data_IF_890462025009
#
_entry.id   IF_890462025009
#
_cell.length_a   1.000
_cell.length_b   1.000
_cell.length_c   1.000
_cell.angle_alpha   90.00
_cell.angle_beta   90.00
_cell.angle_gamma   90.00
#
_symmetry.space_group_name_H-M   'P 1'
#
loop_
_entity.id
_entity.type
_entity.pdbx_description
1 polymer ?
#
# COMPACT_ATOMS: atom_id res chain seq x y z
N UNK A 1 17.24 -20.80 -20.46
CA UNK A 1 16.62 -20.24 -18.75
C UNK A 1 15.36 -20.99 -18.84
N UNK A 2 14.73 -21.45 -18.04
CA UNK A 2 13.35 -21.99 -18.58
C UNK A 2 12.23 -21.35 -17.61
N UNK A 3 11.79 -20.49 -18.60
CA UNK A 3 10.33 -19.64 -17.70
C UNK A 3 9.11 -20.77 -17.58
N UNK A 4 8.98 -21.39 -16.23
CA UNK A 4 7.65 -21.88 -15.87
C UNK A 4 6.87 -20.93 -16.26
N UNK A 5 5.98 -21.65 -17.42
CA UNK A 5 5.30 -21.29 -17.94
C UNK A 5 3.74 -21.34 -17.07
N UNK A 6 2.57 -20.78 -16.15
CA UNK A 6 1.32 -20.81 -16.12
C UNK A 6 0.70 -21.48 -17.16
N UNK A 7 -0.03 -22.46 -17.45
CA UNK A 7 -0.29 -22.90 -18.55
C UNK A 7 -1.80 -23.32 -18.45
N UNK A 8 -2.87 -22.37 -19.14
CA UNK A 8 -4.59 -22.64 -18.52
C UNK A 8 -4.79 -23.62 -19.00
N UNK A 9 -5.68 -24.32 -17.61
CA UNK A 9 -6.59 -25.68 -17.76
C UNK A 9 -7.23 -25.08 -18.34
N UNK A 10 -8.15 -25.68 -20.03
CA UNK A 10 -9.37 -25.53 -20.20
C UNK A 10 -10.28 -26.14 -19.65
N UNK A 11 -11.22 -25.20 -19.15
CA UNK A 11 -12.40 -25.75 -18.82
C UNK A 11 -13.76 -26.91 -19.81
N UNK A 12 -13.73 -27.99 -19.39
CA UNK A 12 -14.56 -28.93 -20.20
C UNK A 12 -16.30 -28.41 -19.72
N UNK A 13 -17.17 -27.73 -20.35
CA UNK A 13 -18.68 -27.62 -19.89
C UNK A 13 -19.13 -28.55 -20.12
N UNK A 14 -19.86 -29.34 -19.16
CA UNK A 14 -21.08 -30.82 -19.15
C UNK A 14 -22.16 -29.93 -19.02
N UNK A 15 -22.86 -29.62 -19.70
CA UNK A 15 -24.20 -29.72 -20.23
C UNK A 15 -24.96 -31.19 -19.19
N UNK A 16 -25.55 -30.17 -18.07
CA UNK A 16 -26.88 -31.61 -17.35
C UNK A 16 -28.18 -31.15 -17.49
N UNK A 17 -29.19 -31.52 -18.06
CA UNK A 17 -30.34 -30.98 -18.20
C UNK A 17 -31.33 -31.31 -16.71
N UNK A 18 -31.95 -30.14 -16.51
CA UNK A 18 -32.37 -30.66 -15.14
C UNK A 18 -33.90 -31.31 -15.29
N UNK A 19 -34.52 -32.20 -15.44
CA UNK A 19 -36.58 -32.35 -15.21
C UNK A 19 -36.85 -32.21 -14.20
N UNK A 20 -37.63 -31.21 -14.12
CA UNK A 20 -38.57 -30.89 -12.99
C UNK A 20 -39.91 -32.20 -13.05
N UNK A 21 -39.77 -32.65 -11.36
CA UNK A 21 -41.00 -33.34 -10.90
C UNK A 21 -41.67 -32.92 -9.71
N UNK A 22 -42.89 -32.48 -9.91
CA UNK A 22 -43.43 -32.18 -8.67
C UNK A 22 -44.09 -32.84 -7.61
N UNK A 23 -43.70 -32.67 -6.57
CA UNK A 23 -44.67 -33.95 -5.77
C UNK A 23 -45.19 -33.19 -4.18
N UNK A 24 -46.29 -33.28 -4.15
CA UNK A 24 -47.46 -32.94 -2.85
C UNK A 24 -47.07 -33.34 -1.64
N UNK A 25 -46.66 -32.43 -0.77
CA UNK A 25 -46.63 -32.92 0.64
C UNK A 25 -47.98 -33.01 1.36
N UNK A 26 -48.31 -34.28 2.32
CA UNK A 26 -49.04 -34.01 3.57
C UNK A 26 -48.84 -33.45 4.49
N UNK A 27 -50.07 -32.57 4.95
CA UNK A 27 -49.98 -32.34 6.56
C UNK A 27 -49.28 -33.43 7.67
N UNK A 28 -49.00 -32.87 9.14
CA UNK A 28 -48.65 -33.62 10.36
C UNK A 28 -48.72 -32.52 11.19
N UNK A 29 -49.24 -33.57 12.44
CA UNK A 29 -50.16 -32.42 13.47
C UNK A 29 -49.28 -32.08 14.52
N UNK A 30 -49.56 -31.34 14.71
CA UNK A 30 -49.14 -30.45 16.05
C UNK A 30 -48.55 -30.99 17.08
N UNK A 31 -47.41 -30.84 17.92
CA UNK A 31 -47.13 -31.24 18.86
C UNK A 31 -46.97 -30.72 19.95
N UNK A 32 -46.93 -30.44 21.46
CA UNK A 32 -47.28 -29.68 21.99
C UNK A 32 -45.84 -29.15 23.58
N UNK A 33 -46.00 -27.82 23.43
CA UNK A 33 -44.61 -27.31 23.59
C UNK A 33 -44.26 -27.90 25.11
N UNK A 34 -42.81 -28.38 25.30
CA UNK A 34 -42.07 -28.29 27.03
C UNK A 34 -41.56 -26.73 26.66
N UNK A 35 -40.99 -26.16 28.63
CA UNK A 35 -40.78 -25.11 28.69
C UNK A 35 -39.17 -24.84 28.06
N UNK A 36 -38.75 -24.20 27.85
CA UNK A 36 -37.67 -23.78 27.52
C UNK A 36 -36.25 -23.52 28.64
N UNK A 37 -35.50 -24.40 29.07
CA UNK A 37 -34.34 -23.91 30.04
C UNK A 37 -33.22 -23.20 29.06
N UNK A 38 -33.83 -21.33 29.78
CA UNK A 38 -32.90 -20.42 29.03
C UNK A 38 -31.58 -20.33 29.31
N UNK A 39 -30.45 -21.71 29.00
CA UNK A 39 -29.42 -21.62 29.28
C UNK A 39 -28.58 -20.76 28.09
N UNK A 40 -27.99 -19.13 28.57
CA UNK A 40 -27.67 -17.77 27.99
C UNK A 40 -26.14 -18.68 27.78
N UNK A 41 -25.43 -19.33 27.11
CA UNK A 41 -23.87 -19.39 26.63
C UNK A 41 -23.60 -18.02 25.95
N UNK A 42 -23.18 -17.30 26.47
CA UNK A 42 -22.40 -16.47 26.35
C UNK A 42 -21.18 -16.68 25.42
N UNK A 43 -20.86 -17.18 24.38
CA UNK A 43 -19.87 -17.33 23.07
C UNK A 43 -19.03 -16.07 22.99
N UNK A 44 -17.94 -16.10 24.00
CA UNK A 44 -17.02 -14.99 23.99
C UNK A 44 -16.47 -15.16 22.81
N UNK A 45 -16.34 -14.40 21.74
CA UNK A 45 -15.30 -14.48 20.58
C UNK A 45 -14.14 -14.35 20.86
N UNK A 46 -13.39 -15.58 21.12
CA UNK A 46 -11.98 -15.58 21.56
C UNK A 46 -11.71 -13.84 20.39
N UNK A 47 -11.08 -13.14 20.87
CA UNK A 47 -10.28 -12.09 20.29
C UNK A 47 -8.99 -12.82 19.89
N UNK A 48 -8.91 -13.52 18.80
CA UNK A 48 -7.21 -13.90 17.93
C UNK A 48 -6.35 -12.74 18.38
N UNK A 49 -5.76 -13.20 19.55
CA UNK A 49 -4.39 -12.24 20.22
C UNK A 49 -3.74 -12.79 18.98
N UNK A 50 -3.29 -10.88 18.74
CA UNK A 50 -2.32 -10.71 17.35
C UNK A 50 -1.01 -11.09 17.64
N UNK A 51 -0.65 -11.88 16.65
CA UNK A 51 0.49 -12.31 16.82
C UNK A 51 1.75 -11.23 17.11
N UNK A 52 2.21 -11.74 17.88
CA UNK A 52 3.65 -11.09 18.87
C UNK A 52 4.91 -10.34 17.53
N UNK A 53 4.82 -11.33 16.74
CA UNK A 53 6.42 -11.46 15.72
C UNK A 53 5.18 -11.55 14.35
N UNK A 54 5.92 -10.48 13.36
CA UNK A 54 5.47 -10.43 12.16
C UNK A 54 7.05 -10.85 11.34
N UNK A 55 6.81 -11.03 10.01
CA UNK A 55 7.58 -11.16 9.32
C UNK A 55 7.20 -9.86 8.81
N UNK A 56 8.63 -8.81 8.55
CA UNK A 56 8.92 -7.99 7.62
C UNK A 56 9.34 -8.24 6.07
N UNK A 57 9.30 -7.93 5.08
CA UNK A 57 9.61 -7.92 3.96
C UNK A 57 10.05 -5.92 3.46
N UNK A 58 11.57 -6.03 3.07
CA UNK A 58 11.91 -4.74 2.39
C UNK A 58 12.25 -4.83 1.28
N UNK A 59 11.61 -3.84 0.52
CA UNK A 59 12.17 -3.64 -0.90
C UNK A 59 12.92 -2.26 -0.94
N UNK A 60 13.86 -2.99 -2.18
CA UNK A 60 15.11 -1.83 -1.91
C UNK A 60 15.36 -1.24 -3.44
N UNK A 61 15.86 -0.24 -3.62
CA UNK A 61 17.29 -0.49 -5.07
C UNK A 61 18.00 -1.09 -5.13
N UNK A 62 18.35 -1.61 -6.24
CA UNK A 62 19.20 -3.10 -6.62
C UNK A 62 20.86 -1.91 -7.04
N UNK A 63 21.24 -0.82 -6.42
CA UNK A 63 22.60 -0.49 -6.07
C UNK A 63 22.96 -0.63 -5.33
N UNK A 64 24.66 -0.47 -5.35
CA UNK A 64 25.38 -1.22 -5.08
C UNK A 64 25.36 -2.66 -4.32
N UNK A 65 25.16 -2.96 -2.76
CA UNK A 65 24.76 -4.30 -2.27
C UNK A 65 24.11 -4.67 -2.33
N UNK A 66 22.78 -4.19 -2.74
CA UNK A 66 21.54 -4.86 -2.83
C UNK A 66 21.45 -5.59 -3.90
N UNK A 67 20.45 -6.95 -3.65
CA UNK A 67 20.50 -7.86 -4.55
C UNK A 67 18.45 -7.89 -4.54
N UNK A 68 17.93 -7.41 -4.30
CA UNK A 68 16.85 -7.99 -4.38
C UNK A 68 15.83 -7.15 -3.03
N UNK A 69 15.15 -8.26 -2.62
CA UNK A 69 14.09 -8.35 -1.66
C UNK A 69 14.78 -8.86 -0.63
N UNK A 70 14.71 -8.37 0.83
CA UNK A 70 14.98 -8.91 2.56
C UNK A 70 14.11 -8.64 3.02
N UNK A 71 14.26 -9.78 4.12
CA UNK A 71 13.50 -9.98 5.29
C UNK A 71 14.30 -9.81 6.35
N UNK A 72 13.24 -10.01 7.62
CA UNK A 72 13.69 -10.17 9.15
C UNK A 72 12.05 -10.63 10.03
N UNK A 73 12.58 -11.09 11.23
CA UNK A 73 11.28 -11.10 12.35
C UNK A 73 11.48 -9.72 12.95
N UNK A 74 9.98 -9.25 13.20
CA UNK A 74 10.19 -8.19 14.15
C UNK A 74 8.81 -8.51 15.61
N UNK A 75 9.62 -8.30 15.92
CA UNK A 75 8.51 -8.19 17.60
C UNK A 75 7.89 -7.16 17.92
N UNK A 76 6.57 -6.80 17.75
CA UNK A 76 5.43 -5.55 17.95
C UNK A 76 5.41 -5.32 19.67
N UNK A 77 6.04 -6.06 20.55
CA UNK A 77 6.16 -5.69 21.36
C UNK A 77 6.99 -5.19 22.24
N UNK A 78 8.39 -5.50 22.00
CA UNK A 78 9.62 -4.82 21.94
C UNK A 78 10.41 -3.91 20.99
N UNK A 79 9.69 -4.08 20.03
CA UNK A 79 10.66 -3.23 18.98
C UNK A 79 11.79 -3.88 18.36
N UNK A 80 12.33 -5.48 19.24
CA UNK A 80 13.59 -5.83 18.44
C UNK A 80 13.46 -6.84 16.93
N UNK A 81 14.31 -6.25 16.29
CA UNK A 81 14.56 -7.52 15.09
C UNK A 81 15.58 -8.22 14.78
N UNK A 82 14.81 -9.49 14.68
CA UNK A 82 16.06 -10.66 14.05
C UNK A 82 17.23 -10.39 13.35
N UNK A 83 17.46 -11.37 12.79
CA UNK A 83 18.52 -11.57 11.45
C UNK A 83 18.25 -11.09 10.34
N UNK A 84 18.42 -10.27 9.51
CA UNK A 84 18.49 -9.98 7.66
C UNK A 84 18.92 -10.95 7.22
N UNK A 85 18.17 -11.32 5.97
CA UNK A 85 18.40 -12.29 4.97
C UNK A 85 17.56 -11.84 3.71
N UNK A 86 18.18 -12.30 2.46
CA UNK A 86 18.01 -11.98 1.59
C UNK A 86 16.51 -13.13 1.53
N UNK A 87 15.48 -12.37 0.76
CA UNK A 87 14.40 -12.97 0.09
C UNK A 87 14.16 -13.62 -0.96
N UNK A 88 14.50 -12.67 -1.70
CA UNK A 88 14.44 -13.01 -3.46
C UNK A 88 15.48 -11.98 -3.93
N UNK A 89 16.25 -12.62 -5.10
CA UNK A 89 17.06 -11.71 -5.95
C UNK A 89 15.77 -11.30 -7.35
N UNK A 90 16.04 -9.70 -7.22
CA UNK A 90 14.75 -9.12 -8.23
C UNK A 90 15.42 -7.86 -8.83
N UNK A 91 15.33 -7.30 -9.75
CA UNK A 91 15.77 -5.98 -9.97
C UNK A 91 15.10 -4.97 -9.62
N UNK A 92 15.20 -3.97 -8.81
CA UNK A 92 14.48 -2.84 -8.09
C UNK A 92 13.18 -3.20 -7.65
N UNK A 93 13.10 -4.52 -6.70
CA UNK A 93 11.94 -4.21 -6.02
C UNK A 93 11.34 -2.71 -5.02
N UNK A 94 10.95 -1.78 -5.76
CA UNK A 94 11.09 -0.71 -4.89
C UNK A 94 9.73 -0.47 -3.86
N UNK A 95 8.88 -1.18 -4.71
CA UNK A 95 7.61 -1.10 -3.81
C UNK A 95 7.31 -2.44 -3.51
N UNK A 96 6.72 -2.60 -2.28
CA UNK A 96 6.14 -4.38 -2.37
C UNK A 96 4.39 -4.14 -2.02
N UNK A 97 3.68 -4.80 -2.41
CA UNK A 97 2.23 -5.22 -1.72
C UNK A 97 2.32 -7.26 -1.14
N UNK A 98 1.82 -7.51 0.07
CA UNK A 98 1.69 -8.64 0.91
C UNK A 98 0.04 -8.88 -0.21
N UNK A 99 -0.47 -10.20 -0.33
CA UNK A 99 -2.13 -10.73 -0.42
C UNK A 99 -2.39 -10.25 0.44
N UNK A 100 -4.00 -10.67 0.47
CA UNK A 100 -4.68 -10.67 1.89
C UNK A 100 -4.67 -11.51 2.48
N UNK A 101 -4.34 -12.65 1.90
CA UNK A 101 -4.37 -14.29 2.04
C UNK A 101 -3.14 -14.51 2.60
N UNK A 102 -2.19 -13.82 2.59
CA UNK A 102 -0.65 -13.86 3.38
C UNK A 102 -0.35 -15.03 2.87
N UNK A 103 -0.04 -15.84 1.29
CA UNK A 103 0.42 -16.60 0.67
C UNK A 103 1.62 -16.15 -0.47
N UNK A 104 1.06 -14.86 -0.37
CA UNK A 104 1.75 -14.27 -1.76
C UNK A 104 2.42 -12.67 -1.50
N UNK A 105 3.44 -11.68 -2.17
CA UNK A 105 4.11 -10.99 -2.12
C UNK A 105 4.04 -10.62 -3.53
N UNK A 106 3.27 -9.49 -4.11
CA UNK A 106 3.58 -8.83 -5.18
C UNK A 106 4.80 -7.57 -4.95
N UNK A 107 5.58 -6.98 -5.88
CA UNK A 107 6.96 -6.26 -5.96
C UNK A 107 6.48 -5.48 -7.71
N UNK A 108 6.89 -4.61 -7.43
CA UNK A 108 7.04 -3.64 -8.87
C UNK A 108 8.15 -3.81 -9.01
N UNK A 109 9.40 -3.72 -9.94
CA UNK A 109 10.48 -3.85 -10.63
C UNK A 109 10.28 -2.20 -11.37
N UNK A 110 10.86 -1.85 -10.66
CA UNK A 110 11.01 0.06 -10.95
C UNK A 110 12.38 0.42 -12.21
N UNK A 111 12.17 -0.02 -13.27
CA UNK A 111 12.92 0.04 -14.35
C UNK A 111 12.51 0.28 -15.88
N UNK A 112 13.08 1.50 -16.43
CA UNK A 112 12.68 1.82 -17.67
C UNK A 112 12.49 0.59 -18.97
N UNK A 113 13.18 -0.49 -18.78
CA UNK A 113 13.43 -1.26 -19.87
C UNK A 113 12.78 -2.69 -18.83
N UNK A 114 11.79 -3.68 -19.49
CA UNK A 114 11.47 -4.89 -18.97
C UNK A 114 10.91 -5.89 -20.21
N UNK A 115 12.03 -7.06 -20.35
CA UNK A 115 11.76 -8.47 -21.13
C UNK A 115 12.01 -7.86 -22.62
N UNK A 116 12.89 -7.17 -22.78
CA UNK A 116 13.20 -6.05 -24.08
C UNK A 116 12.03 -5.03 -24.76
N UNK A 117 10.73 -4.92 -23.64
CA UNK A 117 10.39 -3.62 -23.82
C UNK A 117 10.64 -2.66 -23.87
N UNK A 118 10.96 -1.80 -24.36
CA UNK A 118 11.71 -0.19 -23.73
C UNK A 118 10.37 0.59 -22.89
N UNK A 119 10.87 1.70 -22.39
CA UNK A 119 9.60 2.47 -21.61
C UNK A 119 8.43 1.57 -20.86
N UNK A 120 9.16 0.39 -20.78
CA UNK A 120 7.98 -0.47 -19.29
C UNK A 120 8.97 -1.13 -17.98
N UNK A 121 8.36 -1.22 -16.87
CA UNK A 121 9.20 -2.21 -15.67
C UNK A 121 8.53 -2.88 -16.14
N UNK A 122 8.32 -3.70 -14.63
CA UNK A 122 7.93 -5.37 -14.77
C UNK A 122 6.95 -4.97 -13.20
N UNK A 123 6.31 -5.89 -13.00
CA UNK A 123 5.68 -6.47 -12.01
C UNK A 123 5.79 -7.93 -11.37
N UNK A 124 6.20 -8.43 -10.36
CA UNK A 124 6.67 -9.72 -10.09
C UNK A 124 5.41 -10.35 -8.88
N UNK A 125 5.15 -11.40 -9.40
CA UNK A 125 4.49 -12.18 -8.00
C UNK A 125 5.28 -13.40 -7.57
N UNK A 126 5.41 -13.84 -6.21
CA UNK A 126 5.72 -14.60 -5.29
C UNK A 126 5.48 -15.23 -4.73
N UNK A 127 5.68 -16.59 -4.71
CA UNK A 127 4.80 -17.10 -3.08
C UNK A 127 6.25 -17.00 -2.24
N UNK A 128 5.24 -16.78 -1.12
CA UNK A 128 6.01 -16.82 0.75
C UNK A 128 6.07 -18.43 1.49
N UNK A 129 7.15 -19.06 1.29
CA UNK A 129 7.26 -19.89 2.03
C UNK A 129 6.98 -19.55 3.47
N UNK A 130 6.53 -20.26 4.01
CA UNK A 130 5.68 -19.98 5.30
C UNK A 130 6.11 -20.06 6.51
N UNK A 131 7.39 -20.88 6.45
CA UNK A 131 8.65 -21.63 7.19
C UNK A 131 9.62 -20.46 7.26
N UNK A 132 10.18 -20.12 6.16
CA UNK A 132 11.36 -19.63 6.06
C UNK A 132 11.04 -17.87 5.84
N UNK A 133 10.09 -18.32 5.16
CA UNK A 133 10.26 -16.66 4.62
C UNK A 133 10.73 -16.11 3.49
N UNK A 134 11.77 -17.05 2.94
CA UNK A 134 11.64 -16.93 1.26
C UNK A 134 10.56 -17.05 0.09
N UNK A 135 10.73 -15.93 -0.98
CA UNK A 135 10.13 -15.62 -1.87
C UNK A 135 10.55 -16.40 -3.13
N UNK A 136 9.51 -17.60 -3.72
CA UNK A 136 9.75 -18.64 -5.14
C UNK A 136 8.63 -17.58 -6.20
N UNK A 137 9.80 -16.95 -7.23
CA UNK A 137 8.66 -16.51 -7.91
C UNK A 137 8.06 -17.60 -9.02
N UNK A 138 6.51 -16.64 -8.81
CA UNK A 138 5.82 -17.69 -9.99
C UNK A 138 5.69 -17.60 -11.42
N UNK A 139 5.45 -15.98 -11.61
CA UNK A 139 5.39 -15.13 -13.01
C UNK A 139 5.53 -13.64 -12.77
N UNK A 140 5.78 -12.95 -14.19
CA UNK A 140 6.08 -11.60 -14.42
C UNK A 140 5.57 -11.21 -15.27
N UNK A 141 4.75 -9.80 -14.97
CA UNK A 141 4.42 -8.89 -16.50
C UNK A 141 5.21 -7.34 -16.58
N UNK A 142 5.20 -7.34 -17.90
CA UNK A 142 5.48 -5.84 -17.89
C UNK A 142 4.44 -4.60 -17.62
N UNK A 143 5.10 -3.55 -17.12
CA UNK A 143 4.00 -2.51 -16.48
C UNK A 143 3.16 -1.50 -17.95
N UNK A 144 3.78 -1.77 -19.09
CA UNK A 144 3.63 -0.86 -20.06
C UNK A 144 3.84 0.59 -19.98
N UNK A 145 4.28 0.85 -18.98
CA UNK A 145 5.26 1.76 -18.58
C UNK A 145 6.57 2.16 -17.32
N UNK A 146 7.12 3.22 -17.75
CA UNK A 146 8.77 2.96 -17.31
C UNK A 146 8.74 3.85 -16.00
N UNK A 147 9.46 2.85 -14.87
CA UNK A 147 9.58 3.18 -13.50
C UNK A 147 8.02 2.99 -12.82
N UNK A 148 7.78 1.75 -12.78
CA UNK A 148 6.49 1.69 -11.70
C UNK A 148 7.04 1.57 -10.23
N UNK A 149 6.40 2.35 -9.97
CA UNK A 149 7.19 2.55 -8.47
C UNK A 149 5.91 2.63 -7.45
N UNK A 150 4.98 1.98 -7.42
CA UNK A 150 3.62 1.79 -6.39
C UNK A 150 2.77 0.80 -6.78
N UNK A 151 2.22 0.11 -6.20
CA UNK A 151 1.18 -0.95 -6.14
C UNK A 151 0.20 -0.86 -5.03
N UNK A 152 -0.98 -1.69 -5.36
CA UNK A 152 -1.77 -1.92 -4.35
C UNK A 152 -2.85 -2.98 -4.54
N UNK A 153 -3.35 -3.79 -3.57
CA UNK A 153 -3.90 -5.37 -4.08
C UNK A 153 -5.37 -4.84 -3.48
N UNK A 154 -6.47 -5.16 -4.25
CA UNK A 154 -7.69 -4.87 -3.87
C UNK A 154 -7.80 -5.91 -2.62
N UNK A 155 -8.65 -5.71 -1.65
CA UNK A 155 -8.98 -6.41 -0.53
C UNK A 155 -9.78 -8.18 -0.67
N UNK A 156 -10.29 -8.25 -1.82
CA UNK A 156 -10.96 -9.68 -2.56
C UNK A 156 -9.63 -10.73 -2.63
N UNK A 157 -8.54 -9.75 -3.01
CA UNK A 157 -6.88 -10.19 -3.33
C UNK A 157 -7.25 -10.68 -5.06
N UNK A 158 -7.86 -9.86 -6.21
CA UNK A 158 -8.20 -10.35 -7.52
C UNK A 158 -7.56 -9.34 -8.36
N UNK A 159 -7.65 -8.02 -8.07
CA UNK A 159 -6.81 -7.36 -8.47
C UNK A 159 -5.44 -6.78 -8.13
N UNK A 160 -4.69 -6.51 -8.80
CA UNK A 160 -3.56 -5.31 -8.48
C UNK A 160 -3.30 -4.36 -9.33
N UNK A 161 -3.25 -2.80 -8.46
CA UNK A 161 -3.31 -1.72 -9.73
C UNK A 161 -1.81 -1.22 -9.29
N UNK A 162 -0.95 -0.91 -10.35
CA UNK A 162 0.36 -0.44 -10.01
C UNK A 162 0.11 1.16 -11.38
N UNK A 163 1.00 1.93 -10.28
CA UNK A 163 1.35 3.53 -11.18
C UNK A 163 2.62 3.38 -11.05
N UNK A 164 2.59 4.13 -12.72
CA UNK A 164 4.14 4.01 -13.38
C UNK A 164 4.56 5.56 -13.65
N UNK A 165 6.08 6.03 -12.77
CA UNK A 165 6.24 7.06 -12.86
C UNK A 165 6.47 8.30 -13.51
N UNK A 166 7.32 7.20 -14.56
CA UNK A 166 7.78 8.05 -15.71
C UNK A 166 6.91 7.80 -17.22
N UNK A 167 6.57 6.74 -16.65
CA UNK A 167 5.31 6.09 -18.18
C UNK A 167 4.07 7.27 -17.92
N UNK A 168 3.63 7.96 -16.85
CA UNK A 168 2.55 8.56 -15.97
C UNK A 168 1.26 8.01 -16.63
N UNK A 169 1.42 6.50 -15.78
CA UNK A 169 0.18 5.92 -16.27
C UNK A 169 -0.03 5.15 -15.40
N UNK A 170 -1.38 4.25 -15.17
CA UNK A 170 -1.83 3.27 -14.28
C UNK A 170 -2.05 2.10 -14.58
N UNK A 171 -1.86 1.09 -14.35
CA UNK A 171 -2.57 -0.14 -15.16
C UNK A 171 -2.79 -1.24 -13.94
N UNK A 172 -3.59 -2.27 -14.22
CA UNK A 172 -4.33 -3.24 -13.45
C UNK A 172 -4.28 -4.84 -14.10
N UNK A 173 -3.92 -5.16 -13.15
CA UNK A 173 -4.03 -6.75 -13.39
C UNK A 173 -4.79 -7.90 -12.65
N UNK A 174 -5.22 -9.14 -13.11
CA UNK A 174 -5.68 -9.95 -12.69
C UNK A 174 -4.58 -10.67 -11.73
N UNK A 175 -5.21 -11.25 -10.44
CA UNK A 175 -4.37 -12.11 -10.07
C UNK A 175 -5.12 -13.70 -9.80
N UNK A 176 -4.40 -14.82 -10.39
CA UNK A 176 -5.45 -15.78 -10.66
C UNK A 176 -5.35 -16.68 -8.73
N UNK A 177 -5.76 -17.47 -8.88
CA UNK A 177 -6.33 -18.24 -7.85
C UNK A 177 -4.80 -18.59 -6.92
N UNK A 178 -3.85 -19.19 -8.06
CA UNK A 178 -2.88 -19.56 -7.39
C UNK A 178 -1.60 -18.52 -6.34
N UNK A 179 -1.93 -17.25 -7.28
CA UNK A 179 -1.24 -15.95 -6.80
C UNK A 179 -0.54 -15.63 -8.13
N UNK A 180 -0.40 -16.34 -9.66
CA UNK A 180 0.12 -15.62 -10.78
C UNK A 180 -0.52 -15.05 -11.18
N UNK A 181 0.34 -13.51 -12.02
CA UNK A 181 -0.35 -12.67 -12.11
C UNK A 181 -0.79 -12.67 -13.87
N UNK A 182 -2.43 -12.56 -13.83
CA UNK A 182 -3.36 -12.85 -15.16
C UNK A 182 -3.01 -11.70 -16.34
N UNK A 183 -3.67 -11.93 -17.28
CA UNK A 183 -3.83 -10.56 -18.17
C UNK A 183 -3.83 -9.40 -17.58
N UNK A 184 -3.34 -8.09 -18.13
CA UNK A 184 -4.05 -6.74 -17.60
C UNK A 184 -5.75 -6.42 -17.74
N UNK A 185 -6.07 -6.32 -17.00
CA UNK A 185 -7.41 -5.91 -16.99
C UNK A 185 -7.86 -4.18 -17.39
N UNK A 186 -6.47 -3.34 -17.33
CA UNK A 186 -6.97 -2.06 -17.60
C UNK A 186 -5.25 -1.50 -17.61
N UNK A 187 -5.40 0.01 -18.53
CA UNK A 187 -4.42 0.84 -18.53
C UNK A 187 -5.27 2.09 -19.21
N UNK A 188 -4.65 2.95 -17.74
CA UNK A 188 -4.81 4.64 -18.53
C UNK A 188 -3.51 5.24 -18.43
N UNK A 189 -3.15 6.01 -19.18
CA UNK A 189 -2.30 7.04 -19.62
C UNK A 189 -3.03 8.16 -19.45
N UNK A 190 -2.39 8.81 -18.42
CA UNK A 190 -2.72 10.37 -17.99
C UNK A 190 -1.82 11.02 -18.98
N UNK A 191 -2.53 12.37 -19.19
CA UNK A 191 -1.80 13.61 -20.56
C UNK A 191 -2.31 14.92 -19.40
N UNK A 192 -1.40 15.91 -19.50
CA UNK A 192 -1.47 17.06 -19.22
C UNK A 192 0.35 17.10 -18.49
N UNK A 193 0.23 18.02 -17.71
CA UNK A 193 1.62 18.56 -16.99
C UNK A 193 0.94 19.79 -15.89
N UNK A 194 2.04 19.78 -15.07
CA UNK A 194 2.16 20.89 -14.22
C UNK A 194 2.85 22.58 -14.09
N UNK A 195 3.20 23.16 -13.36
CA UNK A 195 4.00 24.48 -13.35
C UNK A 195 5.30 24.26 -13.79
N UNK A 196 5.91 23.48 -12.60
CA UNK A 196 7.51 23.46 -12.44
C UNK A 196 8.38 22.33 -13.28
N UNK A 197 8.75 23.11 -14.80
CA UNK A 197 9.74 22.49 -15.51
C UNK A 197 11.28 22.69 -14.48
N UNK A 198 12.15 21.17 -15.01
CA UNK A 198 11.70 20.31 -15.59
C UNK A 198 10.66 18.92 -15.05
N UNK A 199 10.34 19.20 -13.61
CA UNK A 199 9.67 17.48 -12.78
C UNK A 199 8.21 17.31 -12.97
N UNK A 200 7.35 18.68 -13.54
CA UNK A 200 6.26 18.38 -14.23
C UNK A 200 6.14 18.43 -15.86
N UNK A 201 7.09 18.28 -16.65
CA UNK A 201 6.58 18.24 -18.15
C UNK A 201 5.83 17.25 -18.86
N UNK A 202 5.48 16.38 -18.08
CA UNK A 202 4.98 15.35 -17.98
C UNK A 202 4.15 15.10 -17.24
N UNK A 203 3.20 14.01 -17.54
CA UNK A 203 2.17 12.83 -16.35
C UNK A 203 3.18 12.16 -15.28
N UNK A 204 3.13 11.85 -13.84
CA UNK A 204 4.10 11.32 -13.16
C UNK A 204 3.14 10.55 -11.76
N UNK A 205 2.65 9.28 -12.52
CA UNK A 205 1.80 8.49 -11.63
C UNK A 205 2.73 8.28 -10.54
N UNK A 206 2.19 8.68 -9.46
CA UNK A 206 4.02 7.95 -8.19
C UNK A 206 2.62 7.79 -7.25
N UNK A 207 2.08 6.91 -7.04
CA UNK A 207 1.05 6.29 -5.80
C UNK A 207 -0.64 5.76 -7.02
N UNK A 208 -0.80 4.89 -6.30
CA UNK A 208 -2.64 4.02 -6.68
C UNK A 208 -2.87 3.89 -5.35
N UNK A 209 -3.91 4.19 -5.09
CA UNK A 209 -4.56 3.63 -3.67
C UNK A 209 -5.82 3.40 -4.21
N UNK A 210 -6.93 2.17 -3.46
CA UNK A 210 -8.03 1.72 -3.47
C UNK A 210 -9.11 2.58 -2.54
N UNK A 211 -9.98 3.08 -2.49
CA UNK A 211 -11.02 3.82 -1.64
C UNK A 211 -11.20 2.56 -0.45
N UNK A 212 -11.52 2.77 1.05
CA UNK A 212 -12.15 1.85 2.19
C UNK A 212 -13.39 1.06 1.24
N UNK A 213 -14.35 1.52 0.56
CA UNK A 213 -15.38 0.80 -0.21
C UNK A 213 -14.98 -0.42 -1.15
N UNK A 214 -13.78 -0.22 -1.65
CA UNK A 214 -13.49 -0.66 -3.20
C UNK A 214 -14.05 -0.62 -3.99
N UNK A 215 -14.45 0.52 -4.18
CA UNK A 215 -15.60 0.96 -5.56
C UNK A 215 -14.80 2.52 -6.45
N UNK A 216 -13.47 2.54 -5.58
CA UNK A 216 -13.15 3.69 -6.01
C UNK A 216 -11.29 3.66 -6.21
N UNK A 217 -10.97 4.26 -7.04
CA UNK A 217 -9.56 3.95 -7.48
C UNK A 217 -8.88 5.79 -7.34
N UNK A 218 -7.75 6.06 -6.66
CA UNK A 218 -7.19 7.17 -6.69
C UNK A 218 -5.75 7.40 -6.64
N UNK A 219 -5.35 7.89 -8.11
CA UNK A 219 -3.88 7.94 -8.20
C UNK A 219 -3.51 9.88 -7.84
N UNK A 220 -2.12 9.61 -7.00
CA UNK A 220 -1.22 10.80 -7.08
C UNK A 220 -0.66 10.68 -8.13
N UNK A 221 -0.90 12.03 -9.26
CA UNK A 221 0.19 12.16 -10.22
C UNK A 221 0.91 13.48 -9.77
N UNK A 222 1.94 13.55 -9.93
CA UNK A 222 3.22 14.56 -9.41
C UNK A 222 2.89 15.37 -10.50
N UNK A 223 3.23 15.25 -11.57
CA UNK A 223 3.69 15.47 -12.92
C UNK A 223 2.01 16.59 -13.00
N UNK A 224 0.92 16.29 -12.86
CA UNK A 224 0.10 17.29 -13.51
C UNK A 224 -0.72 18.35 -12.18
N UNK A 225 -0.08 18.19 -10.42
CA UNK A 225 -0.60 18.37 -9.69
C UNK A 225 -1.64 18.09 -9.43
N UNK A 226 -2.59 16.93 -9.58
CA UNK A 226 -4.03 16.11 -9.55
C UNK A 226 -3.69 14.96 -9.04
N UNK A 227 -5.15 14.89 -7.91
CA UNK A 227 -4.89 13.78 -7.27
C UNK A 227 -6.46 13.22 -8.06
N UNK A 228 -6.18 12.05 -9.08
CA UNK A 228 -7.17 11.21 -9.80
C UNK A 228 -7.78 10.34 -9.43
N UNK A 229 -9.23 10.32 -9.68
CA UNK A 229 -10.25 9.33 -9.53
C UNK A 229 -10.76 8.54 -10.50
N UNK A 230 -10.85 7.18 -10.21
CA UNK A 230 -11.18 6.26 -11.53
C UNK A 230 -12.53 5.19 -10.69
N UNK A 231 -13.84 4.82 -11.02
CA UNK A 231 -14.52 3.90 -10.91
C UNK A 231 -13.79 2.57 -10.85
N UNK A 232 -13.50 2.08 -9.76
CA UNK A 232 -13.29 0.57 -9.79
C UNK A 232 -14.29 -0.59 -9.34
N UNK A 233 -14.01 -1.56 -10.90
CA UNK A 233 -14.78 -2.98 -10.55
C UNK A 233 -13.63 -3.87 -10.51
N UNK A 234 -13.72 -4.34 -8.90
CA UNK A 234 -12.89 -5.27 -8.41
C UNK A 234 -13.05 -6.37 -8.55
N UNK A 235 -14.27 -6.92 -9.66
CA UNK A 235 -14.55 -8.25 -10.30
C UNK A 235 -13.55 -8.33 -11.50
N UNK A 236 -13.69 -7.42 -12.55
CA UNK A 236 -13.04 -7.46 -13.51
C UNK A 236 -11.43 -6.54 -13.64
N UNK A 237 -11.12 -6.11 -12.49
CA UNK A 237 -10.03 -5.00 -12.78
C UNK A 237 -9.71 -4.20 -13.58
N UNK A 238 -11.19 -3.25 -13.73
CA UNK A 238 -10.92 -2.18 -14.65
C UNK A 238 -11.18 -0.59 -13.84
N UNK A 239 -10.43 -0.03 -14.52
CA UNK A 239 -10.60 1.86 -13.83
C UNK A 239 -11.24 2.38 -15.30
N UNK A 240 -12.33 2.94 -15.05
CA UNK A 240 -12.95 3.97 -15.93
C UNK A 240 -12.72 5.46 -15.07
N UNK A 241 -12.33 6.81 -15.92
CA UNK A 241 -12.01 7.50 -15.78
C UNK A 241 -13.51 8.17 -14.83
N UNK A 242 -13.17 8.87 -13.17
CA UNK A 242 -14.71 9.57 -12.36
C UNK A 242 -15.08 11.00 -13.08
N UNK A 243 -16.15 11.51 -13.49
CA UNK A 243 -16.13 12.68 -13.20
C UNK A 243 -17.39 13.03 -12.30
N UNK A 244 -16.68 14.35 -11.18
CA UNK A 244 -14.94 15.07 -12.12
C UNK A 244 -13.98 13.69 -11.80
N UNK A 245 -12.65 14.39 -12.42
CA UNK A 245 -11.76 13.29 -12.76
C UNK A 245 -10.56 13.39 -11.04
N UNK A 246 -11.17 14.32 -10.06
CA UNK A 246 -10.83 14.78 -8.93
C UNK A 246 -9.70 16.10 -8.80
N UNK A 247 -9.61 16.23 -7.86
CA UNK A 247 -8.96 17.46 -7.34
C UNK A 247 -7.48 17.85 -8.05
N UNK A 248 -7.38 19.13 -8.25
CA UNK A 248 -6.18 19.43 -8.42
C UNK A 248 -5.33 20.00 -7.05
N UNK A 249 -4.05 19.90 -6.46
CA UNK A 249 -3.86 20.74 -6.11
C UNK A 249 -2.86 21.70 -5.33
N UNK A 250 -2.70 22.46 -4.92
CA UNK A 250 -1.93 23.62 -5.09
C UNK A 250 -0.40 23.60 -6.89
N UNK A 251 -0.69 24.69 -7.58
CA UNK A 251 0.22 24.54 -8.44
C UNK A 251 2.05 24.43 -8.02
N UNK A 252 2.85 23.18 -8.84
CA UNK A 252 4.07 23.22 -8.37
C UNK A 252 3.86 22.13 -7.14
N UNK A 253 3.11 21.43 -6.30
CA UNK A 253 3.22 20.82 -5.27
C UNK A 253 3.75 19.75 -5.18
N UNK A 254 3.24 19.06 -6.77
CA UNK A 254 3.51 17.62 -6.84
C UNK A 254 3.19 16.51 -6.14
N UNK A 255 1.76 15.96 -6.01
CA UNK A 255 1.35 14.90 -5.51
C UNK A 255 1.97 13.74 -5.30
N UNK A 256 2.01 12.84 -4.39
CA UNK A 256 3.31 11.74 -4.64
C UNK A 256 1.82 10.91 -4.10
N UNK A 257 2.38 10.43 -2.56
CA UNK A 257 1.47 9.46 -1.91
C UNK A 257 0.56 9.83 -1.46
N UNK A 258 -0.51 9.23 -1.17
CA UNK A 258 -1.63 9.31 -0.93
C UNK A 258 -2.51 8.14 0.08
N UNK A 259 -3.22 8.44 1.42
CA UNK A 259 -3.63 7.30 2.66
C UNK A 259 -5.29 7.90 2.61
N UNK A 260 -6.08 6.74 2.64
CA UNK A 260 -7.51 7.01 3.01
C UNK A 260 -7.23 7.19 4.92
N UNK A 261 -8.24 7.93 5.50
CA UNK A 261 -8.56 7.57 7.13
C UNK A 261 -9.27 6.32 6.68
N UNK A 262 -8.67 5.42 7.92
CA UNK A 262 -9.47 4.38 7.84
C UNK A 262 -10.89 4.24 8.19
N UNK A 263 -11.59 5.34 8.53
CA UNK A 263 -13.32 5.61 9.13
C UNK A 263 -13.44 6.25 7.34
N UNK A 264 -12.73 5.97 6.08
CA UNK A 264 -13.65 6.28 4.79
C UNK A 264 -14.26 7.69 4.96
N UNK A 265 -14.13 9.10 5.56
CA UNK A 265 -14.49 10.22 5.33
C UNK A 265 -13.19 11.04 4.72
N UNK A 266 -12.20 10.47 4.94
CA UNK A 266 -10.65 11.39 4.44
C UNK A 266 -10.23 10.94 3.58
N UNK A 267 -9.15 11.55 2.71
CA UNK A 267 -7.70 11.44 2.46
C UNK A 267 -7.01 12.15 2.46
N UNK A 268 -5.79 11.82 2.22
CA UNK A 268 -4.28 12.82 2.51
C UNK A 268 -3.48 12.24 1.27
N UNK A 269 -3.13 13.66 0.90
CA UNK A 269 -1.86 13.76 0.11
C UNK A 269 -0.59 14.28 0.96
N UNK A 270 0.64 13.47 0.18
CA UNK A 270 1.87 14.37 0.80
C UNK A 270 2.08 14.82 -0.65
N UNK A 271 2.67 16.20 -0.96
CA UNK A 271 2.78 16.70 -1.55
C UNK A 271 4.90 16.61 -1.63
N UNK A 272 5.52 16.51 -2.87
CA UNK A 272 6.81 15.95 -2.77
C UNK A 272 7.39 17.52 -3.12
N UNK A 273 6.86 18.32 -3.67
CA UNK A 273 7.81 19.19 -3.71
C UNK A 273 8.20 20.16 -3.01
N UNK A 274 6.60 20.97 -2.60
CA UNK A 274 6.34 22.21 -1.63
C UNK A 274 6.48 21.41 -0.36
N UNK A 275 6.72 20.23 -0.07
CA UNK A 275 6.61 19.62 1.45
C UNK A 275 5.71 20.19 2.02
N UNK A 276 4.09 19.80 1.57
CA UNK A 276 2.90 19.62 2.30
C UNK A 276 1.80 18.78 2.17
N UNK A 277 1.27 18.26 3.22
CA UNK A 277 0.09 17.30 3.50
C UNK A 277 -1.10 18.21 2.81
N UNK A 278 -1.93 17.61 2.12
CA UNK A 278 -3.56 18.33 1.70
C UNK A 278 -4.03 17.37 2.16
N UNK A 279 -5.23 17.58 3.19
CA UNK A 279 -6.19 16.97 3.63
C UNK A 279 -7.65 17.40 2.76
N UNK A 280 -8.59 16.13 2.57
CA UNK A 280 -9.80 16.18 1.96
C UNK A 280 -10.21 15.25 2.51
N UNK A 281 -12.23 15.95 2.38
CA UNK A 281 -13.17 14.87 3.14
C UNK A 281 -13.59 13.97 1.40
N UNK A 282 -13.66 12.83 2.02
CA UNK A 282 -14.04 12.70 0.98
C UNK A 282 -15.44 11.83 0.33
N UNK A 283 -16.10 11.34 -0.46
CA UNK A 283 -17.96 10.75 -0.50
C UNK A 283 -17.68 10.00 -1.45
N UNK A 284 -17.72 8.90 -0.79
CA UNK A 284 -17.48 7.15 -0.92
C UNK A 284 -18.73 7.03 -2.51
N UNK A 285 -19.76 7.50 -2.07
CA UNK A 285 -20.63 7.64 -2.98
C UNK A 285 -20.49 8.07 -4.55
N UNK A 286 -20.38 9.21 -4.49
CA UNK A 286 -20.06 9.91 -5.58
C UNK A 286 -18.11 9.89 -6.32
N UNK A 287 -17.34 9.52 -5.24
CA UNK A 287 -15.93 9.33 -5.69
C UNK A 287 -15.12 10.94 -5.63
N UNK A 288 -15.60 11.68 -5.01
CA UNK A 288 -15.16 12.93 -5.36
C UNK A 288 -14.21 13.45 -3.86
N UNK A 289 -13.49 14.55 -3.78
CA UNK A 289 -12.87 15.03 -2.84
C UNK A 289 -13.28 16.22 -2.49
N UNK A 290 -13.38 16.92 -1.75
CA UNK A 290 -13.57 18.54 -1.25
C UNK A 290 -12.42 18.37 -0.19
N UNK A 291 -11.16 19.80 -0.40
CA UNK A 291 -10.29 20.33 0.33
C UNK A 291 -10.38 20.74 1.86
N UNK A 292 -9.61 20.51 2.30
CA UNK A 292 -10.10 20.91 4.11
C UNK A 292 -8.96 21.98 4.30
N UNK A 293 -8.08 21.63 4.12
CA UNK A 293 -6.55 22.19 4.54
C UNK A 293 -5.51 21.54 3.66
N UNK A 294 -4.32 22.82 3.46
CA UNK A 294 -2.98 21.85 2.88
C UNK A 294 -1.93 22.86 3.94
N UNK A 295 -1.04 22.12 4.93
CA UNK A 295 -0.29 21.99 6.05
C UNK A 295 1.21 21.74 5.85
N UNK A 296 2.14 22.70 5.98
CA UNK A 296 3.28 21.83 6.00
C UNK A 296 4.26 21.15 6.52
N UNK A 297 4.44 20.16 5.98
CA UNK A 297 5.98 19.03 6.97
C UNK A 297 6.59 19.23 7.64
N UNK A 298 7.17 20.41 7.49
CA UNK A 298 8.41 21.12 8.07
C UNK A 298 7.78 21.77 9.74
N UNK A 299 8.66 21.84 10.91
CA UNK A 299 8.25 22.64 11.90
C UNK A 299 8.04 23.99 11.26
N UNK A 300 6.65 24.36 12.46
CA UNK A 300 6.44 25.92 12.15
C UNK A 300 7.63 27.30 12.17
N UNK A 301 7.45 27.40 10.86
CA UNK A 301 8.53 28.70 10.81
C UNK A 301 9.59 28.21 10.20
N UNK A 302 9.63 27.24 10.36
CA UNK A 302 10.41 26.50 8.69
C UNK A 302 10.73 26.69 7.84
N UNK A 303 11.28 26.78 6.98
CA UNK A 303 11.83 27.28 5.36
C UNK A 303 11.97 26.40 4.67
N UNK A 304 11.98 25.59 3.14
CA UNK A 304 12.09 24.70 2.56
C UNK A 304 13.35 25.20 2.08
N UNK A 305 14.67 24.00 2.37
CA UNK A 305 15.93 23.80 2.17
C UNK A 305 16.48 23.23 0.76
N UNK A 306 17.31 23.74 0.40
CA UNK A 306 17.54 22.80 -1.10
C UNK A 306 17.73 21.58 -0.79
N UNK A 307 17.67 20.74 -1.95
CA UNK A 307 17.49 18.89 -1.62
C UNK A 307 16.30 18.73 -1.21
N UNK A 308 15.63 19.15 -0.23
CA UNK A 308 14.39 18.79 1.18
C UNK A 308 13.24 18.23 -0.16
N UNK A 309 12.46 16.97 0.22
CA UNK A 309 11.43 16.99 -0.59
C UNK A 309 11.04 15.70 0.21
N UNK A 310 9.37 15.70 -0.02
CA UNK A 310 8.54 14.45 1.16
C UNK A 310 8.32 13.29 0.10
N UNK A 311 8.32 12.05 1.09
CA UNK A 311 8.13 10.84 0.38
C UNK A 311 6.78 9.94 0.66
N UNK A 312 7.04 9.62 2.10
CA UNK A 312 6.04 8.29 2.31
C UNK A 312 4.99 9.25 3.43
N UNK A 313 3.51 9.06 3.17
CA UNK A 313 2.41 9.30 3.94
C UNK A 313 1.77 8.01 4.69
N UNK A 314 1.50 8.14 5.56
CA UNK A 314 0.43 6.70 6.47
C UNK A 314 -0.82 7.04 7.99
N UNK A 315 -1.74 7.47 7.26
CA UNK A 315 -2.71 7.33 8.51
C UNK A 315 -1.73 5.97 9.69
N UNK A 316 -1.76 6.47 11.04
CA UNK A 316 -1.80 5.42 11.80
C UNK A 316 -2.99 3.88 11.74
N UNK A 317 -2.63 3.08 12.52
CA UNK A 317 -3.86 2.58 12.58
C UNK A 317 -5.23 2.55 13.46
N UNK A 318 -4.92 3.50 14.16
CA UNK A 318 -6.24 4.23 14.82
C UNK A 318 -7.05 5.13 14.19
N UNK A 319 -6.60 5.87 12.74
CA UNK A 319 -6.79 6.90 12.59
C UNK A 319 -6.44 8.20 13.52
N UNK A 320 -6.00 7.67 14.46
CA UNK A 320 -5.57 9.70 15.54
C UNK A 320 -4.63 10.01 14.95
N UNK A 321 -3.64 9.70 14.36
CA UNK A 321 -2.24 10.24 13.67
C UNK A 321 -2.28 10.15 12.48
N UNK A 322 -1.26 11.29 11.36
CA UNK A 322 -1.05 10.93 10.19
C UNK A 322 0.35 11.05 10.56
N UNK A 323 1.23 10.29 9.91
CA UNK A 323 2.91 10.71 9.80
C UNK A 323 3.22 10.33 7.80
N UNK A 324 4.33 11.59 7.80
CA UNK A 324 4.92 11.85 6.52
C UNK A 324 6.40 11.88 6.83
N UNK A 325 7.23 11.18 5.83
CA UNK A 325 8.69 11.70 5.77
C UNK A 325 9.38 12.87 5.20
N UNK A 326 10.26 13.29 5.30
CA UNK A 326 10.85 14.01 4.75
C UNK A 326 12.40 13.91 4.14
N UNK A 327 11.99 13.84 3.24
CA UNK A 327 13.85 13.79 2.19
C UNK A 327 14.83 14.95 2.09
N UNK A 328 16.09 14.86 2.46
CA UNK A 328 17.61 15.77 2.88
C UNK A 328 16.71 16.74 3.95
N UNK A 329 15.63 17.34 4.83
CA UNK A 329 15.25 16.81 5.71
C UNK A 329 14.98 15.37 7.19
N UNK A 330 15.08 15.07 6.55
CA UNK A 330 15.64 13.40 7.33
C UNK A 330 14.82 13.15 8.69
N UNK A 331 13.59 13.69 8.23
CA UNK A 331 12.65 13.55 9.51
C UNK A 331 11.15 13.20 9.07
N UNK A 332 10.30 12.16 10.28
CA UNK A 332 8.97 12.01 10.35
C UNK A 332 8.67 13.39 11.07
N UNK A 333 7.27 13.61 9.98
CA UNK A 333 6.07 14.69 10.75
C UNK A 333 5.27 13.80 11.21
N UNK A 334 4.81 13.88 12.36
CA UNK A 334 3.57 13.89 12.72
C UNK A 334 2.46 14.66 13.13
N UNK A 335 0.79 14.28 12.58
CA UNK A 335 -0.05 15.34 12.71
C UNK A 335 -0.88 14.78 13.77
N UNK A 336 -1.87 15.07 14.59
CA UNK A 336 -3.16 14.68 15.12
C UNK A 336 -4.01 14.88 14.10
N UNK A 337 -5.03 14.39 13.47
CA UNK A 337 -6.08 14.28 12.85
C UNK A 337 -7.41 15.20 13.72
N UNK A 338 -8.05 15.55 13.63
CA UNK A 338 -9.59 15.50 13.93
C UNK A 338 -10.58 14.94 13.39
N UNK A 339 -10.98 13.99 14.43
CA UNK A 339 -12.09 12.85 13.65
C UNK A 339 -13.35 13.16 13.37
N UNK A 340 -13.27 14.26 13.51
CA UNK A 340 -14.73 14.85 13.01
C UNK A 340 -14.93 15.61 11.74
N UNK A 341 -13.62 16.41 11.46
CA UNK A 341 -13.50 17.29 10.41
C UNK A 341 -12.28 17.04 9.79
N UNK A 342 -11.49 16.14 10.31
CA UNK A 342 -10.54 15.44 9.06
C UNK A 342 -9.15 16.53 9.23
N UNK A 343 -9.16 17.64 9.56
CA UNK A 343 -8.19 18.57 10.30
C UNK A 343 -7.13 17.99 10.51
N UNK A 344 -5.61 18.68 10.18
CA UNK A 344 -4.39 18.24 10.44
C UNK A 344 -3.93 19.51 12.02
N UNK A 345 -3.59 19.38 13.14
CA UNK A 345 -2.41 19.96 13.55
C UNK A 345 -1.31 19.19 13.93
N UNK A 346 -0.26 19.78 13.65
CA UNK A 346 1.01 19.47 13.99
C UNK A 346 1.15 19.35 14.88
N UNK A 347 2.20 18.01 15.18
CA UNK A 347 2.66 17.24 16.58
C UNK A 347 3.85 17.61 16.65
N UNK A 348 5.19 17.14 15.99
CA UNK A 348 6.79 16.87 15.78
C UNK A 348 7.06 16.62 14.36
N UNK A 349 8.13 16.90 14.25
CA UNK A 349 9.20 16.06 13.75
C UNK A 349 10.03 15.73 14.46
N UNK A 350 10.33 14.47 13.90
CA UNK A 350 11.51 13.32 14.77
C UNK A 350 12.96 13.26 13.27
N UNK A 351 13.83 13.25 13.86
CA UNK A 351 15.10 12.40 12.97
C UNK A 351 14.94 11.11 12.76
N UNK A 352 15.16 10.27 12.01
CA UNK A 352 15.19 9.28 11.26
C UNK A 352 15.98 8.54 11.48
N UNK A 353 17.46 8.97 11.89
CA UNK A 353 19.16 8.70 12.68
C UNK A 353 19.65 8.48 11.23
N UNK A 354 19.59 8.90 9.81
CA UNK A 354 20.01 8.61 8.54
C UNK A 354 19.57 9.33 7.50
N UNK A 355 19.78 9.05 6.60
CA UNK A 355 19.71 9.90 5.10
C UNK A 355 18.48 9.71 4.46
N UNK A 356 17.81 10.40 3.71
CA UNK A 356 16.50 9.76 2.63
C UNK A 356 15.74 9.23 3.40
N UNK A 357 14.74 9.27 4.04
CA UNK A 357 14.09 8.08 4.59
C UNK A 357 12.89 8.52 3.73
N UNK A 358 12.97 7.71 2.61
CA UNK A 358 12.04 7.64 1.41
C UNK A 358 10.49 6.48 1.60
N UNK A 359 10.63 5.84 2.75
CA UNK A 359 9.51 5.26 3.10
C UNK A 359 9.67 4.94 4.53
N UNK A 360 8.22 4.39 5.52
CA UNK A 360 8.42 3.62 6.66
C UNK A 360 7.03 3.05 6.76
N UNK A 361 7.16 2.06 7.36
CA UNK A 361 6.58 0.86 7.34
C UNK A 361 5.73 1.17 9.32
N UNK A 362 4.49 1.50 9.54
CA UNK A 362 3.45 0.95 11.35
C UNK A 362 3.73 -0.41 11.15
N UNK A 363 4.07 -0.40 12.35
CA UNK A 363 3.60 -1.87 12.77
C UNK A 363 2.23 -2.23 12.98
N UNK A 364 1.84 -3.50 13.34
CA UNK A 364 0.01 -3.69 13.16
C UNK A 364 -0.46 -2.97 14.50
N UNK A 365 0.34 -3.34 15.37
CA UNK A 365 0.19 -2.99 16.65
C UNK A 365 0.28 -1.40 16.97
N UNK A 366 0.65 -0.40 16.03
CA UNK A 366 0.94 0.63 15.83
C UNK A 366 1.69 1.42 17.25
N UNK A 367 2.49 0.91 17.76
CA UNK A 367 3.70 0.89 18.87
C UNK A 367 5.02 1.00 18.14
N UNK A 368 5.18 1.31 16.71
CA UNK A 368 6.68 1.45 16.17
C UNK A 368 6.02 1.71 14.59
N UNK A 369 7.44 2.71 14.07
CA UNK A 369 7.70 2.98 13.42
C UNK A 369 8.65 2.67 12.66
N UNK A 370 8.86 1.89 11.87
CA UNK A 370 9.95 1.40 10.91
C UNK A 370 10.61 3.06 9.88
N UNK A 371 11.76 3.38 10.36
CA UNK A 371 11.87 5.03 9.00
C UNK A 371 13.07 3.72 7.95
N UNK A 372 12.77 3.84 6.90
CA UNK A 372 13.96 3.39 6.03
C UNK A 372 14.72 4.19 5.86
N UNK A 373 16.06 4.71 6.10
CA UNK A 373 16.68 5.79 5.44
C UNK A 373 17.75 5.09 4.06
N UNK A 374 16.91 5.26 3.08
CA UNK A 374 17.34 4.68 1.55
C UNK A 374 18.92 4.74 1.48
N UNK A 375 19.81 6.15 1.84
CA UNK A 375 21.21 6.99 1.03
C UNK A 375 21.84 5.80 2.35
N UNK A 376 21.74 5.96 3.68
CA UNK A 376 22.35 5.44 5.18
C UNK A 376 22.75 3.65 5.38
N UNK A 377 21.06 2.88 4.66
CA UNK A 377 21.43 1.41 4.27
C UNK A 377 20.92 1.08 5.74
N UNK A 378 19.97 1.74 6.22
CA UNK A 378 19.53 1.48 7.71
C UNK A 378 18.12 2.08 7.32
N UNK A 379 17.74 0.85 8.85
CA UNK A 379 15.77 1.22 9.07
C UNK A 379 16.29 1.42 10.66
N UNK A 380 15.43 2.62 11.10
CA UNK A 380 15.56 2.99 12.26
C UNK A 380 14.32 2.64 12.78
N UNK A 381 14.26 2.01 13.88
CA UNK A 381 12.94 1.83 14.86
C UNK A 381 12.21 2.84 15.48
N UNK A 382 11.28 3.66 15.38
CA UNK A 382 11.00 4.68 16.37
C UNK A 382 9.90 4.26 16.92
N UNK A 383 9.83 4.06 18.31
CA UNK A 383 8.29 4.22 19.18
C UNK A 383 7.05 5.59 19.48
N UNK A 384 6.52 4.84 19.01
CA UNK A 384 4.75 5.89 18.77
C UNK A 384 4.23 5.94 19.93
N UNK A 385 4.12 7.23 20.81
CA UNK A 385 3.59 7.58 21.75
C UNK A 385 2.06 7.35 20.99
N UNK A 386 0.91 6.42 21.85
CA UNK A 386 -0.41 6.33 20.91
C UNK A 386 -1.45 7.53 21.86
N UNK A 387 -0.86 8.09 22.62
CA UNK A 387 -1.25 9.48 23.09
C UNK A 387 -1.46 10.30 22.52
N UNK A 388 0.58 10.99 22.15
CA UNK A 388 0.50 12.16 21.89
C UNK A 388 0.75 12.54 20.43
N UNK A 389 0.90 10.92 19.85
CA UNK A 389 1.47 10.97 18.20
C UNK A 389 3.40 11.04 18.40
N UNK A 390 3.61 11.76 19.13
CA UNK A 390 5.24 11.55 19.71
C UNK A 390 6.08 10.87 18.88
N UNK A 391 6.89 10.58 18.01
CA UNK A 391 8.04 9.76 18.36
C UNK A 391 9.17 9.48 19.12
N UNK A 392 10.04 8.36 19.35
CA UNK A 392 11.13 8.68 20.20
C UNK A 392 11.81 7.44 19.86
N UNK A 393 13.07 7.51 19.99
CA UNK A 393 14.58 6.00 19.74
C UNK A 393 14.17 5.17 20.32
N UNK A 394 14.24 3.78 19.82
CA UNK A 394 13.87 2.55 20.34
C UNK A 394 15.91 2.20 21.19
N UNK A 395 16.42 2.94 19.95
CA UNK A 395 18.12 2.05 19.87
C UNK A 395 18.12 0.93 18.91
N UNK A 396 17.53 0.41 18.39
CA UNK A 396 17.13 -0.79 17.14
C UNK A 396 17.37 -0.05 15.93
N UNK A 397 18.97 -0.37 15.13
CA UNK A 397 18.69 0.12 13.88
C UNK A 397 19.09 -1.17 13.22
N UNK A 398 18.64 -1.56 12.02
CA UNK A 398 18.61 -2.21 11.21
C UNK A 398 19.36 -2.42 9.81
N UNK A 399 20.60 -2.64 9.30
CA UNK A 399 20.82 -3.14 8.49
C UNK A 399 20.57 -3.74 7.18
N UNK A 400 20.53 -2.81 5.98
CA UNK A 400 19.49 -3.13 4.82
C UNK A 400 20.35 -1.92 3.41
N UNK A 401 20.80 -2.45 3.19
CA UNK A 401 21.19 -1.69 1.34
C UNK A 401 20.14 -1.38 0.69
N UNK A 402 19.98 0.17 0.49
CA UNK A 402 19.08 1.07 -0.15
C UNK A 402 17.59 0.55 0.06
N UNK A 403 17.13 0.62 1.56
CA UNK A 403 15.97 0.25 1.86
C UNK A 403 14.75 1.14 1.31
N UNK A 404 13.77 0.89 1.14
CA UNK A 404 12.81 1.81 0.43
C UNK A 404 11.52 1.26 0.35
N UNK A 405 10.94 0.26 0.96
CA UNK A 405 9.47 -0.16 1.29
C UNK A 405 9.79 -1.14 2.06
N UNK A 406 8.67 -0.89 3.16
CA UNK A 406 8.55 -1.61 4.42
C UNK A 406 7.12 -2.45 4.10
N UNK A 407 7.03 -3.80 4.47
CA UNK A 407 5.65 -4.80 4.30
C UNK A 407 5.84 -6.03 5.76
N UNK A 408 4.46 -5.75 6.22
CA UNK A 408 4.79 -6.75 7.48
C UNK A 408 3.37 -7.67 7.63
N UNK A 409 4.10 -9.03 7.85
CA UNK A 409 3.16 -10.10 7.80
C UNK A 409 2.91 -10.51 9.09
N UNK A 410 1.49 -11.23 9.74
CA UNK A 410 1.50 -11.44 10.76
C UNK A 410 2.09 -13.14 10.60
N UNK A 411 3.28 -13.81 11.55
CA UNK A 411 2.92 -15.05 11.15
C UNK A 411 2.82 -15.64 12.73
N UNK A 412 1.76 -16.66 12.38
CA UNK A 412 1.59 -17.36 13.54
C UNK A 412 2.70 -18.09 14.59
N UNK A 413 3.10 -17.62 15.41
CA UNK A 413 3.96 -18.30 15.89
C UNK A 413 3.26 -19.68 17.31
N UNK A 414 2.13 -19.94 16.56
CA UNK A 414 1.81 -21.25 17.35
C UNK A 414 2.27 -22.73 16.82
N UNK A 415 3.35 -23.38 17.02
CA UNK A 415 3.14 -24.43 17.14
C UNK A 415 4.43 -24.77 18.26
#
# INVERSE_FOLDING_TARGET
MTSLSCIPTRCLAVLVALALTLASSPASPAATAAPADDKKTTRKKARKRASRTVRVYVGTYTKGDSQGIYQFSFDTRTGKAGKVSLAAKTPDPSFLAIHPGGKHLLAVNETSEWDGLKNSGGISSFEIDSKTGRLNLMNQQPTRGAHPCHLVIDRSGKTVLVANYTGGSVIGYSILDDGCLGPSSSFVQHTGSGLLKPRQAAPHAHSINIDPSGQFAVAADLGMDQVLVYRFDPAKGTLLANKPAGPKVVAGAGPRHFSFHPGGRFGYVINEINLTVTAFSWNSKAGTFKEIQTISTLPPGEKQGEGMSTAELRVGVRGRFLFGSNRGHNTIVSYRIDRKTGRLTYVSNYSTGGKTPRNFGLDPSGRFLLAENQDSDTIHVLKIDRKTGKLAETGSVIQVPSPVCVRMLAIDTAK
#
